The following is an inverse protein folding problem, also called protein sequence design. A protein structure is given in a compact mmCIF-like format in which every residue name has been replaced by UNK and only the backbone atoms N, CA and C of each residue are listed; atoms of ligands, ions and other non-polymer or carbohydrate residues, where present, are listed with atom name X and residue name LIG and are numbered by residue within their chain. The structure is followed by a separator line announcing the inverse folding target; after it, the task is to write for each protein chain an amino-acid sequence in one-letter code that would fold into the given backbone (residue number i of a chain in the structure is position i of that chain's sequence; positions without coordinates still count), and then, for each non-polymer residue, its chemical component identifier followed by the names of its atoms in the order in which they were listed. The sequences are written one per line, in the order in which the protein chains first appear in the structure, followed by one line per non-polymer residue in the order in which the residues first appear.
data_IF_768684991653
#
_entry.id   IF_768684991653
#
_cell.length_a   1.000
_cell.length_b   1.000
_cell.length_c   1.000
_cell.angle_alpha   90.00
_cell.angle_beta   90.00
_cell.angle_gamma   90.00
#
_symmetry.space_group_name_H-M   'P 1'
#
loop_
_entity.id
_entity.type
_entity.pdbx_description
1 polymer ?
#
# COMPACT_ATOMS: atom_id res chain seq x y z
N UNK A 1 4.80 6.61 -6.40
CA UNK A 1 4.52 5.48 -5.22
C UNK A 1 5.90 4.43 -5.67
N UNK A 2 6.46 4.35 -4.78
CA UNK A 2 7.61 3.10 -3.91
C UNK A 2 7.44 2.21 -3.14
N UNK A 3 7.73 0.68 -3.65
CA UNK A 3 7.43 -0.10 -2.25
C UNK A 3 8.67 -0.96 -2.60
N UNK A 4 9.48 -1.95 -1.12
CA UNK A 4 10.64 -3.04 -0.95
C UNK A 4 9.85 -4.36 -1.28
N UNK A 5 10.69 -4.83 -1.68
CA UNK A 5 10.21 -6.40 -2.03
C UNK A 5 11.52 -7.48 -1.75
N UNK A 6 11.29 -8.93 -1.03
CA UNK A 6 12.41 -9.74 -1.49
C UNK A 6 12.02 -10.39 -2.37
N UNK A 7 12.57 -10.50 -3.40
CA UNK A 7 12.29 -11.28 -4.58
C UNK A 7 12.59 -12.34 -4.22
N UNK A 8 13.11 -12.88 -3.54
CA UNK A 8 13.41 -14.39 -3.21
C UNK A 8 12.39 -15.47 -2.75
N UNK A 9 11.75 -14.86 -1.78
CA UNK A 9 10.32 -15.16 -1.01
C UNK A 9 9.77 -15.14 -2.29
N UNK A 10 8.83 -14.39 -3.41
CA UNK A 10 8.23 -14.35 -4.46
C UNK A 10 8.64 -15.82 -5.16
N UNK A 11 9.68 -16.03 -5.59
CA UNK A 11 10.15 -16.70 -7.14
C UNK A 11 10.54 -17.91 -6.28
N UNK A 12 10.09 -18.49 -4.50
CA UNK A 12 10.72 -19.97 -4.13
C UNK A 12 11.62 -20.06 -4.01
N UNK A 13 12.83 -19.25 -4.05
CA UNK A 13 14.25 -19.62 -3.82
C UNK A 13 14.81 -19.17 -2.57
N UNK A 14 13.86 -18.19 -1.84
CA UNK A 14 14.07 -18.87 0.14
C UNK A 14 13.12 -18.91 0.84
N UNK A 15 13.13 -19.90 1.77
CA UNK A 15 11.87 -19.98 2.55
C UNK A 15 11.42 -18.95 3.77
N UNK A 16 12.70 -18.46 3.90
CA UNK A 16 12.75 -17.44 4.91
C UNK A 16 12.26 -16.15 4.67
N UNK A 17 12.60 -15.97 3.50
CA UNK A 17 12.02 -14.44 2.71
C UNK A 17 10.34 -14.26 2.58
N UNK A 18 10.07 -13.05 2.76
CA UNK A 18 8.47 -13.12 3.26
C UNK A 18 7.88 -12.82 1.98
N UNK A 19 7.28 -13.66 1.51
CA UNK A 19 6.10 -13.23 0.35
C UNK A 19 5.19 -12.03 0.22
N UNK A 20 5.73 -10.76 -0.14
CA UNK A 20 4.95 -9.68 -0.43
C UNK A 20 5.63 -8.13 0.18
N UNK A 21 5.17 -7.17 -0.36
CA UNK A 21 5.81 -5.42 0.23
C UNK A 21 6.19 -5.55 1.54
N UNK A 22 7.46 -5.34 1.77
CA UNK A 22 8.45 -5.02 3.10
C UNK A 22 7.71 -3.52 3.46
N UNK A 23 7.65 -2.56 2.56
CA UNK A 23 7.11 -1.26 2.75
C UNK A 23 6.58 -0.66 1.51
N UNK A 24 5.89 -0.03 1.15
CA UNK A 24 4.89 1.00 0.34
C UNK A 24 5.07 2.60 1.15
N UNK A 25 5.56 3.20 -0.02
CA UNK A 25 5.71 4.77 0.08
C UNK A 25 5.11 5.48 -0.92
N UNK A 26 3.86 6.03 -0.38
CA UNK A 26 2.78 7.19 -1.61
C UNK A 26 3.37 8.41 -1.56
N UNK A 27 3.82 9.09 -2.35
CA UNK A 27 3.91 10.74 -2.65
C UNK A 27 3.62 11.16 -3.41
N UNK A 28 2.80 12.58 -3.31
CA UNK A 28 1.88 12.96 -4.05
C UNK A 28 2.59 14.47 -4.26
N UNK A 29 2.60 15.19 -5.41
CA UNK A 29 3.22 16.08 -5.50
C UNK A 29 1.65 16.71 -6.44
N UNK A 30 1.46 18.02 -5.26
CA UNK A 30 0.46 18.98 -5.21
C UNK A 30 0.86 19.99 -5.93
N UNK A 31 0.25 20.26 -6.84
CA UNK A 31 0.37 21.42 -7.50
C UNK A 31 -0.49 22.51 -7.10
N UNK A 32 -0.47 23.60 -6.00
CA UNK A 32 -2.18 24.13 -5.52
C UNK A 32 -1.53 24.95 -4.75
N UNK A 33 -2.24 26.52 -4.84
CA UNK A 33 -2.37 27.82 -3.82
C UNK A 33 -2.76 27.93 -2.49
N UNK A 34 -3.52 25.94 -2.52
CA UNK A 34 -4.31 26.00 -1.04
C UNK A 34 -3.52 26.58 0.03
N UNK A 35 -3.89 27.01 1.54
CA UNK A 35 -2.79 26.65 2.68
C UNK A 35 -2.53 25.16 2.92
N UNK A 36 -1.57 24.96 3.52
CA UNK A 36 -0.88 24.36 4.12
C UNK A 36 -2.14 23.49 5.21
N UNK A 37 -2.57 23.76 6.15
CA UNK A 37 -3.70 23.24 7.14
C UNK A 37 -4.75 22.42 6.00
N UNK A 38 -5.30 22.82 4.86
CA UNK A 38 -5.83 22.54 3.75
C UNK A 38 -5.26 21.28 2.91
N UNK A 39 -4.13 20.99 2.65
CA UNK A 39 -2.84 20.13 2.40
C UNK A 39 -3.03 18.75 3.29
N UNK A 40 -2.83 19.03 4.58
CA UNK A 40 -2.30 18.41 5.67
C UNK A 40 -3.74 17.28 6.16
N UNK A 41 -5.04 18.32 5.57
CA UNK A 41 -6.70 18.03 5.97
C UNK A 41 -6.62 16.82 4.70
N UNK A 42 -6.31 16.93 3.37
CA UNK A 42 -6.02 15.96 2.31
C UNK A 42 -4.98 14.61 2.71
N UNK A 43 -4.16 14.84 2.94
CA UNK A 43 -3.43 13.94 3.95
C UNK A 43 -4.27 13.18 5.05
N UNK A 44 -4.69 13.68 5.47
CA UNK A 44 -4.93 12.90 6.70
C UNK A 44 -6.57 12.12 6.38
N UNK A 45 -7.56 12.80 5.16
CA UNK A 45 -8.59 12.23 4.79
C UNK A 45 -8.33 11.43 3.89
N UNK A 46 -7.02 11.43 3.54
CA UNK A 46 -6.18 10.02 2.10
C UNK A 46 -6.32 9.33 3.36
N UNK A 47 -5.77 9.23 3.96
CA UNK A 47 -5.23 7.99 5.20
C UNK A 47 -6.36 7.47 5.64
N UNK A 48 -7.29 8.28 6.01
CA UNK A 48 -8.71 7.48 6.34
C UNK A 48 -9.34 6.92 5.44
N UNK A 49 -9.70 7.59 4.02
CA UNK A 49 -10.69 7.26 3.73
C UNK A 49 -9.90 6.22 2.05
N UNK A 50 -9.10 6.40 1.82
CA UNK A 50 -8.14 5.48 0.57
C UNK A 50 -8.47 3.80 0.34
N UNK A 51 -9.42 3.65 -0.29
CA UNK A 51 -10.17 2.37 0.14
C UNK A 51 -8.20 1.15 -0.28
N UNK A 52 -7.59 1.56 -1.22
CA UNK A 52 -6.56 1.18 -1.38
C UNK A 52 -5.56 0.97 -0.10
N UNK A 53 -5.34 2.06 0.16
CA UNK A 53 -4.62 2.39 1.75
C UNK A 53 -5.16 1.11 3.16
N UNK A 54 -6.63 1.51 3.02
CA UNK A 54 -7.03 0.49 4.05
C UNK A 54 -7.29 -0.44 4.18
N UNK A 55 -7.17 -0.96 2.48
CA UNK A 55 -7.47 -2.70 2.14
C UNK A 55 -6.01 -2.97 2.27
N UNK A 56 -5.20 -2.76 2.20
CA UNK A 56 -3.16 -2.42 2.15
C UNK A 56 -3.18 -2.95 4.16
N UNK A 57 -3.46 -1.86 4.46
CA UNK A 57 -3.26 -1.72 6.06
C UNK A 57 -4.03 -2.92 6.68
N UNK A 58 -5.47 -3.17 6.42
CA UNK A 58 -6.42 -4.18 7.25
C UNK A 58 -6.60 -5.31 5.88
N UNK A 59 -6.39 -6.12 6.60
CA UNK A 59 -6.70 -7.49 5.59
C UNK A 59 -7.78 -7.87 5.28
N UNK A 60 -8.35 -7.90 4.68
CA UNK A 60 -10.18 -8.14 4.04
C UNK A 60 -9.86 -9.41 3.89
N UNK A 61 -11.56 -10.28 4.13
CA UNK A 61 -11.64 -11.50 4.16
C UNK A 61 -11.12 -11.88 2.84
N UNK A 62 -10.01 -13.24 2.35
CA UNK A 62 -9.55 -13.60 1.42
C UNK A 62 -9.68 -15.29 0.87
N UNK A 63 -10.30 -14.94 -0.36
CA UNK A 63 -10.64 -16.63 -0.83
C UNK A 63 -10.28 -16.74 -1.97
N UNK A 64 -8.86 -17.79 -2.06
CA UNK A 64 -8.66 -18.48 -3.50
C UNK A 64 -9.18 -19.80 -3.43
N UNK A 65 -9.58 -19.89 -4.55
CA UNK A 65 -10.73 -21.10 -5.27
C UNK A 65 -10.34 -21.55 -6.76
N UNK A 66 -10.35 -22.76 -6.81
CA UNK A 66 -9.89 -23.62 -8.45
C UNK A 66 -11.67 -24.18 -9.01
N UNK A 67 -11.61 -23.37 -10.05
CA UNK A 67 -12.83 -23.85 -10.53
C UNK A 67 -12.38 -25.02 -11.98
N UNK A 68 -12.84 -26.29 -12.14
CA UNK A 68 -12.32 -27.51 -12.81
C UNK A 68 -13.81 -27.00 -13.82
#
# INVERSE_FOLDING_TARGET
AEGDLDVRGTLGVAKDAPVGFRAIRLNFNLDTAEPQERVDSLLKLTERYCVVFQTISLKPELTVSERR
#
